data_IF_103959612978
#
_entry.id   IF_103959612978
#
_cell.length_a   1.000
_cell.length_b   1.000
_cell.length_c   1.000
_cell.angle_alpha   90.00
_cell.angle_beta   90.00
_cell.angle_gamma   90.00
#
_symmetry.space_group_name_H-M   'P 1'
#
loop_
_entity.id
_entity.type
_entity.pdbx_description
1 polymer ?
#
# COMPACT_ATOMS: atom_id res chain seq x y z
N UNK A 1 -21.68 -49.75 9.61
CA UNK A 1 -21.17 -49.60 10.77
C UNK A 1 -19.41 -49.34 10.48
N UNK A 2 -18.40 -50.27 9.42
CA UNK A 2 -16.82 -49.93 8.85
C UNK A 2 -16.61 -48.75 8.16
N UNK A 3 -18.00 -48.59 7.13
CA UNK A 3 -17.55 -47.33 6.26
C UNK A 3 -18.61 -46.21 6.55
N UNK A 4 -19.11 -46.57 7.52
CA UNK A 4 -19.87 -44.60 8.65
C UNK A 4 -18.46 -44.47 9.32
N UNK A 5 -17.09 -45.14 9.61
CA UNK A 5 -16.44 -44.80 11.25
C UNK A 5 -15.52 -44.43 9.95
N UNK A 6 -14.94 -45.16 8.83
CA UNK A 6 -14.22 -44.52 7.63
C UNK A 6 -14.87 -42.88 7.02
N UNK A 7 -16.01 -42.74 6.93
CA UNK A 7 -16.09 -41.41 6.45
C UNK A 7 -16.19 -40.14 7.23
N UNK A 8 -16.31 -40.46 9.13
CA UNK A 8 -16.28 -39.86 10.12
C UNK A 8 -14.65 -39.25 10.20
N UNK A 9 -14.04 -40.06 9.59
CA UNK A 9 -12.67 -40.44 9.72
C UNK A 9 -12.18 -39.03 8.77
N UNK A 10 -12.58 -38.80 7.74
CA UNK A 10 -12.26 -38.26 6.12
C UNK A 10 -12.90 -36.75 6.52
N UNK A 11 -13.72 -36.83 7.34
CA UNK A 11 -14.31 -35.02 7.46
C UNK A 11 -13.64 -34.55 8.92
N UNK A 12 -13.78 -35.01 9.82
CA UNK A 12 -12.20 -35.15 11.26
C UNK A 12 -10.91 -34.58 10.62
N UNK A 13 -10.57 -35.24 9.28
CA UNK A 13 -8.95 -34.69 9.18
C UNK A 13 -9.18 -33.76 8.04
N UNK A 14 -10.20 -33.47 7.04
CA UNK A 14 -10.36 -32.21 6.33
C UNK A 14 -11.01 -31.14 6.87
N UNK A 15 -11.38 -31.08 8.59
CA UNK A 15 -11.64 -29.99 9.28
C UNK A 15 -10.00 -29.64 9.88
N UNK A 16 -9.22 -30.68 10.23
CA UNK A 16 -8.12 -30.23 10.96
C UNK A 16 -6.74 -29.48 9.95
N UNK A 17 -7.10 -29.34 8.99
CA UNK A 17 -6.47 -28.15 7.87
C UNK A 17 -6.98 -26.95 7.82
N UNK A 18 -7.06 -26.44 9.20
CA UNK A 18 -7.49 -25.22 9.33
C UNK A 18 -5.33 -24.63 9.33
N UNK A 19 -5.35 -24.44 8.20
CA UNK A 19 -3.62 -23.64 8.93
C UNK A 19 -4.10 -22.29 9.78
N UNK A 20 -3.52 -23.04 11.22
CA UNK A 20 -2.88 -21.62 11.90
C UNK A 20 -2.46 -20.57 11.11
N UNK A 21 -2.77 -19.86 10.84
CA UNK A 21 -1.94 -18.17 10.05
C UNK A 21 -1.18 -17.92 11.49
N UNK A 22 0.17 -18.11 10.78
CA UNK A 22 1.43 -17.79 11.64
C UNK A 22 1.26 -16.68 12.10
N UNK A 23 0.87 -15.99 12.92
CA UNK A 23 1.07 -14.82 13.55
C UNK A 23 1.89 -14.41 13.39
N UNK A 24 2.62 -13.51 13.03
CA UNK A 24 4.39 -13.04 12.73
C UNK A 24 4.22 -12.02 11.53
N UNK A 25 5.58 -11.08 11.90
CA UNK A 25 5.88 -10.57 10.74
C UNK A 25 6.46 -11.53 9.59
N UNK A 26 6.03 -11.05 8.08
CA UNK A 26 6.55 -11.46 7.08
C UNK A 26 7.12 -9.96 6.24
N UNK A 27 8.51 -10.39 5.89
CA UNK A 27 9.34 -9.69 5.19
C UNK A 27 8.79 -10.14 3.94
N UNK A 28 8.12 -8.69 3.23
CA UNK A 28 7.74 -8.52 1.86
C UNK A 28 8.59 -7.26 1.06
N UNK A 29 9.68 -7.07 1.19
CA UNK A 29 10.58 -6.48 0.64
C UNK A 29 10.96 -6.76 -0.98
N UNK A 30 10.97 -7.61 -1.20
CA UNK A 30 11.35 -8.47 -2.24
C UNK A 30 9.89 -8.55 -3.36
N UNK A 31 8.60 -7.84 -2.48
CA UNK A 31 7.53 -7.72 -3.55
C UNK A 31 7.26 -6.37 -4.24
N UNK A 32 8.39 -5.19 -3.54
CA UNK A 32 8.55 -4.22 -3.73
C UNK A 32 9.58 -3.95 -4.88
N UNK A 33 9.25 -3.70 -6.10
CA UNK A 33 10.18 -3.46 -7.56
C UNK A 33 11.57 -1.96 -7.02
N UNK A 34 12.66 -2.78 -7.48
CA UNK A 34 13.68 -1.98 -7.53
C UNK A 34 13.89 -1.66 -6.10
N UNK A 35 13.95 -0.65 -5.06
CA UNK A 35 15.02 -0.62 -4.25
C UNK A 35 13.96 -0.04 -2.74
N UNK A 36 14.31 -0.67 -1.87
CA UNK A 36 13.44 -0.28 -0.51
C UNK A 36 14.14 0.84 0.19
N UNK A 37 15.32 1.19 0.05
CA UNK A 37 15.90 2.20 0.57
C UNK A 37 15.14 3.64 0.17
N UNK A 38 14.95 3.82 1.81
CA UNK A 38 14.15 5.35 2.02
C UNK A 38 12.76 5.18 1.73
N UNK A 39 11.76 3.74 1.64
CA UNK A 39 10.33 4.23 2.60
C UNK A 39 10.24 4.34 3.28
N UNK A 40 9.13 5.67 3.24
CA UNK A 40 9.03 6.77 4.14
C UNK A 40 8.11 6.80 4.64
N UNK A 41 6.48 6.59 4.00
CA UNK A 41 5.50 6.37 4.89
C UNK A 41 4.31 5.68 4.20
N UNK A 42 3.29 4.93 4.35
CA UNK A 42 2.89 3.90 3.80
C UNK A 42 0.82 4.49 4.23
N UNK A 43 0.14 4.38 3.36
CA UNK A 43 -1.39 4.28 3.68
C UNK A 43 -2.15 3.19 2.83
N UNK A 44 -3.30 2.72 3.48
CA UNK A 44 -4.06 2.02 2.58
C UNK A 44 -5.18 2.37 2.87
N UNK A 45 -6.22 2.73 1.37
CA UNK A 45 -7.52 3.21 1.45
C UNK A 45 -8.45 1.65 1.74
N UNK A 46 -7.96 0.43 1.45
CA UNK A 46 -8.62 -0.75 2.10
C UNK A 46 -7.81 -1.83 2.49
N UNK A 47 -8.44 -3.12 2.63
CA UNK A 47 -7.23 -4.42 3.03
C UNK A 47 -6.54 -4.21 1.82
N UNK A 48 -7.23 -4.64 0.56
CA UNK A 48 -6.07 -4.48 -0.75
C UNK A 48 -5.75 -3.33 -1.72
N UNK A 49 -5.84 -2.47 -1.14
CA UNK A 49 -5.42 -1.09 -1.93
C UNK A 49 -4.50 -0.36 -0.99
N UNK A 50 -3.37 0.26 -1.25
CA UNK A 50 -2.43 1.02 -0.53
C UNK A 50 -1.57 1.90 -1.11
N UNK A 51 -0.59 2.56 -0.79
CA UNK A 51 0.17 3.19 -1.40
C UNK A 51 1.84 3.57 -0.53
N UNK A 52 2.74 3.01 -1.05
CA UNK A 52 4.30 3.44 -0.31
C UNK A 52 5.03 4.99 -0.56
N UNK A 53 5.44 5.81 -0.06
CA UNK A 53 5.76 6.71 -0.73
C UNK A 53 7.71 6.19 -0.36
N UNK A 54 8.92 6.95 -0.96
CA UNK A 54 9.74 7.01 -1.10
C UNK A 54 10.63 8.04 -0.72
N UNK A 55 11.30 8.75 0.19
CA UNK A 55 11.79 9.90 0.34
C UNK A 55 13.28 9.84 -0.31
N UNK A 56 13.84 8.47 -1.07
CA UNK A 56 15.09 8.39 -1.88
C UNK A 56 15.39 8.80 -3.24
N UNK A 57 13.69 8.09 -3.58
CA UNK A 57 13.92 8.34 -5.15
C UNK A 57 12.53 8.88 -5.37
N UNK A 58 12.26 9.32 -6.76
CA UNK A 58 10.96 10.09 -7.39
C UNK A 58 10.13 8.87 -7.49
N UNK A 59 9.76 7.70 -6.59
CA UNK A 59 8.85 6.70 -6.71
C UNK A 59 7.89 6.53 -5.82
N UNK A 60 6.65 6.19 -6.13
CA UNK A 60 5.34 5.61 -5.01
C UNK A 60 5.59 4.26 -5.69
N UNK A 61 4.74 3.54 -4.66
CA UNK A 61 3.99 2.26 -4.72
C UNK A 61 2.87 1.78 -4.48
N UNK A 62 2.18 1.54 -5.71
CA UNK A 62 0.65 1.34 -5.57
C UNK A 62 0.44 -0.27 -5.32
N UNK A 63 -0.04 -1.05 -4.30
CA UNK A 63 -1.26 -2.19 -4.74
C UNK A 63 -2.67 -2.06 -4.43
N UNK A 64 -2.99 -3.30 -5.36
CA UNK A 64 -4.72 -3.56 -5.29
C UNK A 64 -4.58 -4.85 -4.83
N UNK A 65 -3.86 -5.77 -4.23
CA UNK A 65 -3.63 -7.08 -3.65
C UNK A 65 -3.02 -7.10 -2.36
N UNK A 66 -3.39 -5.95 -1.19
CA UNK A 66 -2.92 -6.12 -0.36
C UNK A 66 -1.05 -6.19 0.10
N UNK A 67 -0.56 -6.07 -1.00
CA UNK A 67 1.04 -5.74 -1.08
C UNK A 67 1.92 -7.02 -1.19
N UNK A 68 1.05 -7.88 -2.23
CA UNK A 68 1.62 -9.10 -2.73
C UNK A 68 2.51 -8.79 -3.78
N UNK A 69 2.09 -7.99 -4.61
CA UNK A 69 2.46 -7.13 -5.43
C UNK A 69 2.66 -5.35 -5.63
N UNK A 70 3.30 -4.83 -6.18
CA UNK A 70 3.60 -3.32 -6.46
C UNK A 70 3.68 -2.94 -7.72
N UNK A 71 2.98 -1.96 -8.39
CA UNK A 71 3.00 -1.04 -9.42
C UNK A 71 3.98 0.21 -8.73
N UNK A 72 4.50 0.47 -9.93
CA UNK A 72 5.69 2.33 -9.78
C UNK A 72 5.12 2.87 -10.14
N UNK A 73 4.46 3.85 -9.85
CA UNK A 73 4.44 5.29 -9.91
C UNK A 73 5.60 6.37 -9.94
N UNK A 74 5.37 7.56 -10.29
CA UNK A 74 6.28 8.32 -10.24
C UNK A 74 6.30 9.96 -10.51
N UNK A 75 6.42 10.71 -9.46
CA UNK A 75 6.27 11.85 -9.37
C UNK A 75 7.50 12.65 -10.19
N UNK A 76 7.07 13.94 -10.72
CA UNK A 76 7.82 14.92 -11.14
C UNK A 76 9.15 15.18 -10.99
N UNK A 77 9.38 15.36 -9.97
CA UNK A 77 10.34 16.60 -9.65
C UNK A 77 11.35 16.01 -8.56
N UNK A 78 10.73 14.93 -7.94
CA UNK A 78 11.44 13.92 -6.91
C UNK A 78 11.10 13.65 -5.63
N UNK A 79 11.93 12.41 -4.94
CA UNK A 79 11.37 12.10 -3.71
C UNK A 79 9.84 12.48 -2.62
N UNK A 80 9.28 11.68 -2.18
CA UNK A 80 8.17 12.32 -1.40
C UNK A 80 7.96 11.79 0.12
N UNK A 81 8.21 12.06 1.34
CA UNK A 81 7.75 11.39 2.26
C UNK A 81 6.40 11.11 3.30
N UNK A 82 5.70 11.61 2.36
CA UNK A 82 4.44 11.26 2.85
C UNK A 82 3.04 10.57 1.59
N UNK A 83 2.38 10.65 1.86
CA UNK A 83 1.12 9.65 1.14
C UNK A 83 0.27 9.71 1.08
N UNK A 84 -1.13 10.03 1.23
CA UNK A 84 -2.57 9.89 1.45
C UNK A 84 -3.79 9.53 0.16
N UNK A 85 -4.20 9.39 -0.18
CA UNK A 85 -5.50 9.23 -0.61
C UNK A 85 -6.57 9.23 0.24
N UNK A 86 -7.30 10.10 -1.13
CA UNK A 86 -8.32 10.91 -0.45
C UNK A 86 -9.66 9.34 -0.74
N UNK A 87 -10.15 8.72 -2.08
CA UNK A 87 -10.13 7.66 -2.47
C UNK A 87 -9.40 6.93 -3.65
N UNK A 88 -9.80 5.91 -4.21
CA UNK A 88 -9.09 5.29 -5.47
C UNK A 88 -8.35 6.31 -6.20
N UNK A 89 -9.21 7.16 -6.63
CA UNK A 89 -8.36 8.22 -7.95
C UNK A 89 -7.58 9.66 -7.75
N UNK A 90 -7.77 10.31 -6.13
CA UNK A 90 -7.67 11.03 -5.78
C UNK A 90 -7.00 11.32 -4.29
N UNK A 91 -5.85 11.72 -4.75
CA UNK A 91 -5.02 11.87 -3.30
C UNK A 91 -3.58 12.86 -3.72
N UNK A 92 -2.87 12.69 -2.41
CA UNK A 92 -1.88 13.47 -2.02
C UNK A 92 -0.43 13.59 -1.49
N UNK A 93 0.76 13.80 -2.24
CA UNK A 93 2.06 13.16 -1.47
C UNK A 93 3.04 14.85 -1.71
N UNK A 94 3.73 14.61 -0.87
CA UNK A 94 4.88 15.56 -0.68
C UNK A 94 6.23 15.33 0.73
N UNK A 95 7.20 16.08 0.14
CA UNK A 95 8.41 15.09 0.66
C UNK A 95 9.33 16.83 0.87
N UNK A 96 10.59 16.52 1.00
CA UNK A 96 11.66 17.26 1.55
C UNK A 96 12.13 18.27 0.65
N UNK A 97 11.51 18.10 -0.53
CA UNK A 97 12.06 18.62 -1.87
C UNK A 97 10.84 19.97 -2.04
N UNK A 98 10.11 20.10 -0.92
CA UNK A 98 9.00 21.25 -0.63
C UNK A 98 8.09 21.11 -1.49
N UNK A 99 8.14 20.14 -2.86
CA UNK A 99 6.27 19.62 -3.27
C UNK A 99 5.24 19.48 -3.12
N UNK A 100 4.33 19.67 -2.95
CA UNK A 100 3.00 18.70 -3.11
C UNK A 100 3.19 18.50 -4.12
N UNK A 101 2.05 17.41 -4.92
CA UNK A 101 1.66 16.39 -5.83
C UNK A 101 0.30 16.16 -5.26
N UNK A 102 -0.95 16.18 -6.33
CA UNK A 102 -2.03 16.06 -6.95
C UNK A 102 -2.05 14.76 -7.63
N UNK A 103 -2.93 13.60 -7.19
CA UNK A 103 -3.60 12.79 -8.25
C UNK A 103 -5.01 12.87 -8.47
N UNK A 104 -5.85 12.87 -9.77
CA UNK A 104 -6.89 12.14 -9.83
C UNK A 104 -7.54 11.12 -10.55
N UNK A 105 -6.32 10.27 -11.14
CA UNK A 105 -6.41 9.29 -11.70
C UNK A 105 -5.66 8.00 -10.87
N UNK A 106 -5.46 8.03 -9.86
CA UNK A 106 -5.02 7.08 -8.60
C UNK A 106 -3.53 6.69 -8.54
N UNK A 107 -3.12 7.87 -9.22
CA UNK A 107 -1.63 8.22 -8.93
C UNK A 107 -0.93 7.47 -10.70
N UNK A 108 -1.70 7.18 -11.90
CA UNK A 108 -0.97 7.48 -12.94
C UNK A 108 -0.21 7.97 -13.37
N UNK A 109 -0.64 9.24 -12.85
CA UNK A 109 -0.26 10.88 -12.94
C UNK A 109 -0.29 11.88 -12.13
N UNK A 110 0.84 12.22 -11.17
CA UNK A 110 0.89 13.05 -10.29
C UNK A 110 1.29 14.10 -10.95
N UNK A 111 0.46 15.25 -9.96
CA UNK A 111 0.51 16.74 -11.34
C UNK A 111 1.36 17.44 -9.87
N UNK A 112 2.03 18.60 -10.22
CA UNK A 112 2.42 19.50 -8.88
C UNK A 112 1.55 20.03 -8.34
N UNK A 113 0.77 20.58 -7.58
CA UNK A 113 -0.04 21.55 -7.00
C UNK A 113 0.74 22.59 -6.44
N UNK A 114 1.68 22.80 -5.39
CA UNK A 114 2.14 23.77 -5.22
C UNK A 114 4.03 23.77 -4.82
N UNK A 115 4.22 24.95 -3.76
CA UNK A 115 5.28 24.48 -3.47
C UNK A 115 5.02 24.96 -2.04
N UNK A 116 5.49 24.81 -0.89
CA UNK A 116 5.48 25.14 0.57
C UNK A 116 6.51 24.82 1.65
N UNK A 117 7.54 24.28 1.03
CA UNK A 117 8.91 24.19 1.91
C UNK A 117 8.46 22.50 2.45
N UNK A 118 9.40 22.16 3.27
CA UNK A 118 9.63 20.35 3.90
C UNK A 118 8.15 19.92 4.04
N UNK A 119 7.73 18.77 3.68
CA UNK A 119 6.60 18.23 3.98
C UNK A 119 6.85 17.04 4.74
N UNK A 120 6.29 16.45 5.99
CA UNK A 120 6.99 15.64 6.79
C UNK A 120 5.72 14.15 6.74
N UNK A 121 4.87 14.68 6.55
CA UNK A 121 3.14 14.17 6.87
C UNK A 121 1.90 14.78 5.87
N UNK A 122 0.96 14.29 5.91
CA UNK A 122 -0.13 14.35 5.13
C UNK A 122 -1.42 13.69 5.84
N UNK A 123 -1.95 14.74 6.70
CA UNK A 123 -3.33 13.98 7.18
C UNK A 123 -4.91 14.79 6.68
N UNK A 124 -5.81 13.65 5.93
CA UNK A 124 -6.73 14.39 6.27
C UNK A 124 -8.07 13.23 6.85
N UNK A 125 -8.66 14.27 7.31
CA UNK A 125 -9.87 13.44 8.49
C UNK A 125 -10.82 12.53 7.08
N UNK A 126 -11.41 11.76 7.69
CA UNK A 126 -11.97 10.34 7.01
C UNK A 126 -13.51 11.02 6.14
N UNK A 127 -13.35 11.53 5.60
CA UNK A 127 -15.06 11.58 4.42
C UNK A 127 -14.74 12.94 3.83
N UNK A 128 -13.54 13.31 3.60
CA UNK A 128 -13.58 15.17 3.70
C UNK A 128 -13.03 14.97 2.14
N UNK A 129 -13.74 13.80 1.66
CA UNK A 129 -14.01 14.29 -0.01
C UNK A 129 -14.98 15.07 -0.54
N UNK A 130 -14.35 15.94 -1.69
CA UNK A 130 -15.57 17.01 -2.46
C UNK A 130 -16.75 16.55 -3.14
#
# INVERSE_FOLDING_TARGET
MKKLILFSILTFTLSTIAFSQQYGWIDISANIPGTTKGLSDVYFLSDNEGWISSSWNAEIYHTTDGGLTFEVQTTPLGATQAVQMLDSINGYSGGAGGWVYKTDDGGQNWNILASMGTLLDISFPPGTDP
#
